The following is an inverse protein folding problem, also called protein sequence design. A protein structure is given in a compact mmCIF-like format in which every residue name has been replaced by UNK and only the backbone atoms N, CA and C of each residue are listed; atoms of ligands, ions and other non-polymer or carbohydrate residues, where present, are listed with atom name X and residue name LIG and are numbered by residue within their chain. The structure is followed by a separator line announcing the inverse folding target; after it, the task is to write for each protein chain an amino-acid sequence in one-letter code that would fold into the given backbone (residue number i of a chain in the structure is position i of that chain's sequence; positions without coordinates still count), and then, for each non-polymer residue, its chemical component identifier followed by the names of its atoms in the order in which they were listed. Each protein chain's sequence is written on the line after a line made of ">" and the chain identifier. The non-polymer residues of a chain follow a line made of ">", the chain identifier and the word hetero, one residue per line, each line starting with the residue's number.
data_IF_888781767251
#
_entry.id   IF_888781767251
#
_cell.length_a   1.000
_cell.length_b   1.000
_cell.length_c   1.000
_cell.angle_alpha   90.00
_cell.angle_beta   90.00
_cell.angle_gamma   90.00
#
_symmetry.space_group_name_H-M   'P 1'
#
loop_
_entity.id
_entity.type
_entity.pdbx_description
1 polymer ?
#
# COMPACT_ATOMS: atom_id res chain seq x y z
N UNK A 1 -2.04 -7.42 20.49
CA UNK A 1 -1.09 -8.78 19.71
C UNK A 1 0.14 -8.01 19.42
N UNK A 2 0.54 -7.04 18.49
CA UNK A 2 1.54 -6.04 17.95
C UNK A 2 2.12 -4.91 18.46
N UNK A 3 1.88 -4.39 19.69
CA UNK A 3 2.42 -3.47 20.61
C UNK A 3 3.61 -3.37 20.60
N UNK A 4 4.37 -4.31 20.60
CA UNK A 4 5.79 -3.73 20.09
C UNK A 4 6.66 -4.08 18.80
N UNK A 5 5.80 -4.22 17.70
CA UNK A 5 5.87 -3.62 16.55
C UNK A 5 5.89 -2.71 15.93
N UNK A 6 6.76 -1.92 15.54
CA UNK A 6 6.78 -0.66 14.27
C UNK A 6 6.81 -1.34 12.74
N UNK A 7 6.30 -0.41 12.33
CA UNK A 7 5.94 -0.29 10.70
C UNK A 7 6.30 0.75 10.26
N UNK A 8 7.29 0.86 9.38
CA UNK A 8 7.06 1.92 7.91
C UNK A 8 5.97 1.27 6.70
N UNK A 9 5.56 2.17 6.30
CA UNK A 9 4.35 1.95 5.34
C UNK A 9 4.90 2.75 3.93
N UNK A 10 5.17 2.86 3.16
CA UNK A 10 4.99 3.45 2.16
C UNK A 10 3.88 3.35 0.73
N UNK A 11 2.91 2.69 1.26
CA UNK A 11 1.81 2.50 0.46
C UNK A 11 1.49 3.24 0.39
N UNK A 12 0.38 3.05 -1.11
CA UNK A 12 -0.55 3.87 -1.38
C UNK A 12 -1.99 3.08 -1.76
N UNK A 13 -3.15 3.65 -2.33
CA UNK A 13 -4.23 3.76 -2.32
C UNK A 13 -4.82 2.69 -1.35
N UNK A 14 -4.80 1.35 -1.32
CA UNK A 14 -6.27 0.19 -0.43
C UNK A 14 -5.13 -1.14 -0.68
N UNK A 15 -4.50 -1.80 -1.68
CA UNK A 15 -4.22 -3.44 -0.37
C UNK A 15 -3.15 -2.66 0.54
N UNK A 16 -2.23 -2.25 0.23
CA UNK A 16 -0.97 -2.14 0.74
C UNK A 16 -0.77 -1.10 2.23
N UNK A 17 -2.48 0.00 2.14
CA UNK A 17 -3.00 0.69 3.19
C UNK A 17 -3.51 -0.04 4.20
N UNK A 18 -4.79 -1.12 3.53
CA UNK A 18 -5.71 -2.31 4.42
C UNK A 18 -4.75 -2.67 5.33
N UNK A 19 -3.68 -3.86 4.75
CA UNK A 19 -2.98 -4.56 5.40
C UNK A 19 -2.16 -3.94 6.42
N UNK A 20 -1.01 -2.86 6.51
CA UNK A 20 -1.37 -2.35 7.67
C UNK A 20 -2.07 -1.66 8.50
N UNK A 21 -3.31 -1.44 8.24
CA UNK A 21 -4.33 -0.94 9.10
C UNK A 21 -4.91 -2.17 9.75
N UNK A 22 -4.76 -2.99 9.20
CA UNK A 22 -5.42 -4.35 10.16
C UNK A 22 -4.42 -4.55 10.98
N UNK A 23 -2.70 -4.64 10.85
CA UNK A 23 -1.55 -4.95 11.45
C UNK A 23 -1.40 -3.46 12.84
N UNK A 24 -1.96 -2.36 12.89
CA UNK A 24 -2.52 -1.09 13.46
C UNK A 24 -3.32 -1.54 14.33
N UNK A 25 -4.51 -2.30 13.67
CA UNK A 25 -5.85 -2.55 14.72
C UNK A 25 -5.43 -3.46 15.70
N UNK A 26 -4.45 -4.41 15.44
CA UNK A 26 -3.74 -5.54 16.10
C UNK A 26 -2.66 -4.80 17.23
N UNK A 27 -2.78 -3.35 17.19
CA UNK A 27 -1.49 -2.70 18.37
C UNK A 27 -0.09 -2.36 17.82
N UNK A 28 0.09 -2.45 16.50
CA UNK A 28 1.02 -2.18 15.63
C UNK A 28 1.19 -0.40 15.53
N UNK A 29 2.79 -0.11 15.95
CA UNK A 29 2.82 1.47 15.50
C UNK A 29 3.20 1.64 14.25
N UNK A 30 2.18 2.16 13.62
CA UNK A 30 2.30 2.57 11.54
C UNK A 30 2.50 3.53 12.02
N UNK A 31 3.91 3.83 10.75
CA UNK A 31 4.43 5.19 10.20
C UNK A 31 3.81 4.92 8.53
N UNK A 32 3.01 5.90 7.95
CA UNK A 32 2.59 6.23 6.79
C UNK A 32 3.57 7.09 6.69
N UNK A 33 4.54 6.90 4.88
CA UNK A 33 5.18 7.83 4.64
C UNK A 33 4.43 8.35 3.34
N UNK A 34 4.32 9.54 3.31
CA UNK A 34 3.10 10.21 2.14
C UNK A 34 4.07 11.06 1.25
N UNK A 35 3.55 11.92 0.53
CA UNK A 35 4.55 12.61 -0.41
C UNK A 35 4.69 13.86 0.04
N UNK A 36 4.71 15.58 -0.31
CA UNK A 36 5.05 16.35 0.51
C UNK A 36 3.12 16.94 0.71
N UNK A 37 2.69 16.89 -0.52
CA UNK A 37 0.63 16.90 -1.28
C UNK A 37 -0.04 16.42 -0.53
N UNK A 38 0.44 15.26 0.30
CA UNK A 38 -0.18 14.25 0.86
C UNK A 38 -0.53 12.88 -0.32
N UNK A 39 -1.09 11.78 0.12
CA UNK A 39 -0.92 10.89 -0.74
C UNK A 39 -2.59 11.21 -1.64
N UNK A 40 -2.61 10.25 -3.10
CA UNK A 40 -3.33 10.98 -3.77
C UNK A 40 -4.63 10.41 -3.61
N UNK A 41 -5.16 9.41 -2.52
CA UNK A 41 -6.03 8.95 -1.98
C UNK A 41 -6.88 9.30 -1.65
N UNK A 42 -6.23 10.54 -0.78
CA UNK A 42 -6.67 11.72 0.28
C UNK A 42 -7.79 12.53 -0.94
N UNK A 43 -7.31 12.85 -2.05
CA UNK A 43 -8.47 13.80 -2.69
C UNK A 43 -9.13 13.41 -3.61
N UNK A 44 -9.40 11.93 -4.21
CA UNK A 44 -10.23 10.63 -4.85
C UNK A 44 -10.68 9.77 -3.63
N UNK A 45 -12.63 9.54 -4.31
CA UNK A 45 -12.98 8.73 -4.13
C UNK A 45 -13.98 8.60 -4.87
N UNK A 46 -14.57 7.05 -4.18
CA UNK A 46 -15.30 6.22 -5.20
C UNK A 46 -16.95 7.18 -4.31
N UNK A 47 -17.59 7.28 -5.84
CA UNK A 47 -18.77 8.15 -5.90
C UNK A 47 -19.50 9.32 -5.00
N UNK A 48 -17.77 9.84 -5.18
CA UNK A 48 -17.57 11.10 -4.60
C UNK A 48 -18.01 11.37 -3.14
N UNK A 49 -17.29 10.70 -2.10
CA UNK A 49 -17.43 10.45 -0.50
C UNK A 49 -16.49 11.27 -0.30
N UNK A 50 -16.28 12.29 0.60
CA UNK A 50 -15.78 12.89 1.44
C UNK A 50 -16.61 13.33 2.79
N UNK A 51 -15.32 13.18 3.79
CA UNK A 51 -15.80 13.49 5.32
C UNK A 51 -14.73 14.69 5.85
N UNK A 52 -15.24 15.40 6.17
CA UNK A 52 -14.62 17.33 6.38
C UNK A 52 -13.37 16.86 5.22
N UNK A 53 -13.43 16.83 3.98
CA UNK A 53 -12.75 17.33 2.98
C UNK A 53 -11.32 16.13 2.52
N UNK A 54 -12.07 15.37 3.09
CA UNK A 54 -11.10 13.84 3.05
C UNK A 54 -11.70 12.68 2.34
N UNK A 55 -10.98 12.30 1.80
CA UNK A 55 -11.97 11.24 0.97
C UNK A 55 -12.54 10.00 1.68
N UNK A 56 -13.79 9.41 1.79
CA UNK A 56 -13.91 8.11 2.44
C UNK A 56 -13.27 6.91 2.59
N UNK A 57 -12.70 6.87 1.24
CA UNK A 57 -11.58 5.54 0.48
C UNK A 57 -10.60 6.03 1.30
N UNK A 58 -9.77 7.05 1.61
CA UNK A 58 -8.46 6.89 2.06
C UNK A 58 -8.89 6.85 3.58
N UNK A 59 -10.08 7.77 4.42
CA UNK A 59 -10.46 6.82 5.75
C UNK A 59 -10.66 5.60 6.42
N UNK A 60 -11.23 4.86 5.23
CA UNK A 60 -11.53 3.55 5.53
C UNK A 60 -10.19 2.57 5.28
N UNK A 61 -8.74 3.18 5.26
CA UNK A 61 -7.71 2.17 5.21
C UNK A 61 -6.73 2.44 6.01
N UNK A 62 -6.78 3.87 6.42
CA UNK A 62 -5.55 4.64 7.18
C UNK A 62 -6.15 4.74 8.34
N UNK A 63 -6.86 4.28 9.49
CA UNK A 63 -7.24 4.21 10.94
C UNK A 63 -5.83 4.35 11.80
N UNK A 64 -5.18 4.47 12.59
CA UNK A 64 -4.83 3.79 13.78
C UNK A 64 -3.19 4.37 13.42
N UNK A 65 -2.92 5.13 11.96
CA UNK A 65 -1.69 5.43 11.69
C UNK A 65 -1.20 6.84 11.69
N UNK A 66 0.00 6.92 12.01
CA UNK A 66 0.38 8.20 12.36
C UNK A 66 1.25 8.48 10.85
N UNK A 67 1.48 9.73 10.29
CA UNK A 67 1.42 10.29 8.57
C UNK A 67 2.71 11.28 9.21
N UNK A 68 3.65 11.16 8.03
CA UNK A 68 4.99 11.93 7.76
C UNK A 68 4.77 12.24 6.49
N UNK A 69 5.16 13.25 5.54
CA UNK A 69 5.08 13.83 4.52
C UNK A 69 7.01 14.17 4.43
N UNK A 70 7.05 13.75 3.10
CA UNK A 70 8.79 13.36 3.02
C UNK A 70 8.82 13.29 1.46
N UNK A 71 9.63 14.35 0.97
CA UNK A 71 10.45 14.64 -0.70
C UNK A 71 11.20 13.19 -0.60
N UNK A 72 11.08 11.96 -1.07
CA UNK A 72 11.99 10.62 -0.80
C UNK A 72 12.85 11.14 -1.96
N UNK A 73 12.99 12.17 -3.14
CA UNK A 73 13.83 12.43 -4.48
C UNK A 73 14.73 13.39 -3.61
N UNK A 74 14.58 13.97 -2.24
CA UNK A 74 15.94 14.65 -1.79
C UNK A 74 16.43 13.97 -0.74
N UNK A 75 17.92 14.36 -0.86
CA UNK A 75 18.56 13.05 0.24
C UNK A 75 18.10 13.40 1.25
N UNK A 76 17.73 14.44 1.87
CA UNK A 76 17.43 14.72 3.36
C UNK A 76 16.16 14.13 3.60
N UNK A 77 15.11 13.74 2.84
CA UNK A 77 13.86 13.01 2.53
C UNK A 77 14.43 11.62 2.87
N UNK A 78 15.11 10.99 1.94
CA UNK A 78 15.84 9.42 1.98
C UNK A 78 15.93 9.21 3.35
N UNK A 79 16.93 9.82 3.82
CA UNK A 79 17.57 9.88 4.98
C UNK A 79 16.79 9.73 6.11
N UNK A 80 15.91 10.44 6.22
CA UNK A 80 14.64 10.62 7.31
C UNK A 80 13.98 9.27 7.50
N UNK A 81 13.28 8.83 5.78
CA UNK A 81 13.20 7.51 5.89
C UNK A 81 13.92 6.51 5.93
N UNK A 82 15.41 6.91 5.96
CA UNK A 82 16.08 5.24 6.40
C UNK A 82 15.91 5.25 7.97
N UNK A 83 16.42 6.58 9.01
CA UNK A 83 16.05 6.53 10.05
C UNK A 83 14.69 5.81 10.55
N UNK A 84 13.65 6.32 9.94
CA UNK A 84 12.25 5.57 10.47
C UNK A 84 12.54 4.03 10.81
N UNK A 85 12.97 4.05 9.03
CA UNK A 85 13.02 2.33 9.18
C UNK A 85 14.40 1.53 10.20
N UNK A 86 15.15 2.06 10.26
CA UNK A 86 16.18 1.68 10.97
C UNK A 86 15.19 1.05 12.99
N UNK A 87 14.30 1.95 12.83
CA UNK A 87 13.49 1.99 14.39
C UNK A 87 12.66 0.86 14.37
N UNK A 88 12.43 0.95 13.10
CA UNK A 88 11.19 -0.39 12.24
C UNK A 88 11.49 -1.63 12.41
N UNK A 89 10.55 -2.60 12.47
CA UNK A 89 10.92 -4.10 12.58
C UNK A 89 10.27 -4.20 10.93
N UNK A 90 9.36 -3.94 10.14
CA UNK A 90 8.85 -3.90 9.37
C UNK A 90 8.93 -2.74 8.71
N UNK A 91 9.01 -3.11 7.27
CA UNK A 91 8.87 -2.37 5.96
C UNK A 91 7.73 -2.78 5.31
N UNK A 92 7.30 -1.50 4.91
CA UNK A 92 5.45 -2.45 3.82
C UNK A 92 5.75 -1.36 2.65
N UNK A 93 5.58 -1.90 1.12
CA UNK A 93 5.43 -0.98 0.13
C UNK A 93 4.06 -1.74 -0.65
N UNK A 94 4.09 -0.75 -1.88
CA UNK A 94 3.08 -1.42 -3.33
C UNK A 94 3.12 -0.98 -4.40
N UNK A 95 4.85 -0.26 -4.37
CA UNK A 95 4.82 0.28 -5.36
C UNK A 95 4.81 -0.45 -6.91
N UNK A 96 5.24 -0.23 -8.17
CA UNK A 96 5.71 -1.05 -9.15
C UNK A 96 7.20 -1.33 -8.85
N UNK A 97 7.46 -2.57 -9.18
CA UNK A 97 9.14 -3.44 -9.23
C UNK A 97 10.08 -2.06 -9.43
N UNK A 98 10.88 -2.15 -8.36
CA UNK A 98 11.74 -1.13 -9.12
C UNK A 98 11.92 0.29 -8.50
N UNK A 99 11.09 0.47 -8.12
CA UNK A 99 10.41 2.18 -7.85
C UNK A 99 11.50 2.79 -6.69
N UNK A 100 11.08 1.87 -5.33
CA UNK A 100 12.18 2.16 -3.89
C UNK A 100 13.40 1.66 -4.13
N UNK A 101 13.59 0.83 -4.93
CA UNK A 101 15.20 0.86 -5.16
C UNK A 101 16.07 2.07 -6.05
N UNK A 102 15.13 2.75 -7.11
CA UNK A 102 15.64 3.65 -7.42
C UNK A 102 15.78 4.96 -6.74
N UNK A 103 14.63 4.90 -5.94
CA UNK A 103 14.76 5.70 -4.35
C UNK A 103 15.73 5.57 -3.11
N UNK A 104 16.80 4.30 -3.76
CA UNK A 104 17.53 3.63 -2.15
C UNK A 104 16.80 3.50 -1.24
N UNK A 105 15.28 2.89 -1.26
CA UNK A 105 14.61 2.60 -0.19
C UNK A 105 14.25 0.63 -0.27
N UNK A 106 14.73 0.28 -1.79
CA UNK A 106 14.62 -0.70 -2.18
C UNK A 106 15.03 -1.83 -0.80
N UNK A 107 14.76 -3.41 -0.96
CA UNK A 107 15.26 -3.98 0.12
C UNK A 107 16.78 -4.36 0.30
N UNK A 108 17.27 -4.52 -0.93
CA UNK A 108 18.58 -4.55 -0.53
C UNK A 108 19.58 -3.16 0.12
N UNK A 109 18.85 -1.99 -0.15
CA UNK A 109 19.51 -0.67 0.57
C UNK A 109 19.14 -0.92 1.61
N UNK A 110 17.72 -0.90 2.25
CA UNK A 110 17.37 -1.09 3.27
C UNK A 110 18.01 -2.49 4.85
N UNK A 111 18.32 -3.66 3.97
CA UNK A 111 18.69 -4.88 4.45
C UNK A 111 20.26 -4.45 5.35
N UNK A 112 21.41 -3.46 4.30
CA UNK A 112 22.26 -2.92 4.91
C UNK A 112 22.26 -2.23 5.97
N UNK A 113 21.18 -1.19 6.38
CA UNK A 113 20.86 -0.84 7.40
C UNK A 113 20.45 -1.33 8.35
N UNK A 114 19.31 -2.06 8.38
CA UNK A 114 18.93 -3.35 9.20
C UNK A 114 18.86 -4.52 9.00
N UNK A 115 19.72 -5.21 9.08
CA UNK A 115 19.90 -6.47 8.72
C UNK A 115 18.46 -7.68 8.96
N UNK A 116 18.04 -6.97 10.30
CA UNK A 116 17.17 -8.21 11.11
C UNK A 116 15.51 -7.58 10.45
N UNK A 117 15.28 -6.81 9.63
CA UNK A 117 14.30 -5.84 8.72
C UNK A 117 13.35 -7.00 7.96
N UNK A 118 11.99 -6.88 8.54
CA UNK A 118 11.11 -7.91 7.48
C UNK A 118 10.60 -6.11 6.36
N UNK A 119 11.12 -7.12 5.28
CA UNK A 119 10.32 -6.15 3.98
C UNK A 119 9.27 -6.76 3.17
N UNK A 120 8.54 -6.00 3.06
CA UNK A 120 7.32 -6.33 2.22
C UNK A 120 6.65 -5.78 1.10
N UNK A 121 6.88 -6.22 0.01
CA UNK A 121 6.28 -6.03 -1.14
C UNK A 121 5.48 -6.39 -1.98
N UNK A 122 4.04 -5.80 -1.95
CA UNK A 122 2.80 -6.12 -2.91
C UNK A 122 2.79 -5.56 -4.25
N UNK A 123 2.90 -6.11 -5.16
CA UNK A 123 2.46 -5.36 -6.82
C UNK A 123 1.05 -6.47 -7.18
N UNK A 124 0.76 -5.82 -8.39
CA UNK A 124 -0.72 -7.09 -8.62
C UNK A 124 -0.30 -7.95 -9.73
N UNK A 125 0.74 -7.78 -10.32
CA UNK A 125 0.94 -9.09 -10.70
C UNK A 125 2.40 -10.24 -10.47
N UNK A 126 3.04 -10.04 -9.25
CA UNK A 126 4.31 -9.55 -8.64
C UNK A 126 5.60 -9.09 -8.89
N UNK A 127 6.25 -9.85 -8.54
CA UNK A 127 7.84 -9.66 -8.22
C UNK A 127 8.75 -10.08 -9.58
N UNK A 128 7.94 -11.20 -10.20
CA UNK A 128 9.07 -12.24 -11.43
C UNK A 128 7.75 -12.29 -12.12
N UNK A 129 7.84 -12.85 -13.46
CA UNK A 129 7.24 -13.29 -14.57
C UNK A 129 7.27 -12.23 -15.29
N UNK A 130 6.64 -12.70 -16.68
CA UNK A 130 6.04 -11.63 -17.99
C UNK A 130 5.41 -10.60 -17.57
N UNK A 131 4.56 -10.81 -16.51
CA UNK A 131 3.64 -9.68 -16.61
C UNK A 131 4.15 -8.61 -15.35
N UNK A 132 5.20 -8.91 -14.50
CA UNK A 132 5.56 -7.82 -13.16
C UNK A 132 6.26 -6.38 -13.42
N UNK A 133 6.32 -5.44 -14.96
CA UNK A 133 6.24 -4.86 -14.82
C UNK A 133 4.52 -3.73 -15.73
N UNK A 134 3.97 -4.67 -15.68
CA UNK A 134 2.24 -4.28 -15.65
C UNK A 134 1.39 -3.66 -14.42
N UNK A 135 0.65 -2.54 -15.18
CA UNK A 135 0.10 -1.74 -14.06
C UNK A 135 -1.34 -2.86 -13.13
N UNK A 136 -1.04 -3.45 -11.96
CA UNK A 136 -2.11 -3.71 -11.42
C UNK A 136 -2.94 -2.95 -10.81
N UNK A 137 -3.96 -3.23 -10.65
CA UNK A 137 -5.24 -2.80 -10.17
C UNK A 137 -6.62 -3.41 -9.88
N UNK A 138 -7.33 -3.58 -8.94
CA UNK A 138 -7.99 -4.30 -8.33
C UNK A 138 -9.14 -4.78 -9.36
N UNK A 139 -9.46 -3.55 -10.20
CA UNK A 139 -10.51 -4.31 -11.68
C UNK A 139 -9.85 -4.88 -12.16
N UNK A 140 -8.40 -4.82 -12.91
CA UNK A 140 -8.09 -5.85 -13.70
C UNK A 140 -7.94 -6.87 -13.11
N UNK A 141 -7.54 -6.98 -11.98
CA UNK A 141 -7.14 -8.20 -11.05
C UNK A 141 -8.57 -9.17 -11.19
N UNK A 142 -9.67 -8.23 -10.85
CA UNK A 142 -10.84 -9.26 -10.97
C UNK A 142 -11.01 -10.31 -12.18
N UNK A 143 -10.80 -8.94 -13.41
CA UNK A 143 -11.39 -9.55 -14.41
C UNK A 143 -10.44 -10.66 -15.11
N UNK A 144 -8.57 -10.81 -14.44
CA UNK A 144 -7.73 -11.44 -15.22
C UNK A 144 -8.21 -12.78 -14.20
N UNK A 145 -8.74 -12.56 -12.82
CA UNK A 145 -8.89 -13.95 -11.73
C UNK A 145 -9.91 -14.63 -12.42
N UNK A 146 -10.60 -14.32 -13.26
CA UNK A 146 -12.23 -15.09 -13.54
C UNK A 146 -12.98 -14.53 -12.22
N UNK A 147 -12.94 -13.62 -11.62
CA UNK A 147 -14.36 -13.14 -10.33
C UNK A 147 -15.16 -12.05 -11.06
N UNK A 148 -14.50 -11.49 -12.34
CA UNK A 148 -16.07 -11.25 -13.19
C UNK A 148 -16.61 -12.07 -13.40
N UNK A 149 -15.77 -12.92 -14.37
CA UNK A 149 -16.42 -14.08 -14.98
C UNK A 149 -17.49 -15.00 -14.31
N UNK A 150 -17.47 -15.33 -13.09
CA UNK A 150 -18.14 -15.52 -12.41
C UNK A 150 -19.21 -14.55 -11.38
N UNK A 151 -19.39 -13.49 -11.41
CA UNK A 151 -20.30 -12.42 -11.18
C UNK A 151 -21.24 -11.77 -11.78
N UNK A 152 -22.23 -11.48 -11.88
CA UNK A 152 -23.00 -11.22 -12.83
C UNK A 152 -24.22 -12.21 -13.26
N UNK A 153 -25.12 -12.06 -14.53
CA UNK A 153 -25.91 -12.55 -14.55
C UNK A 153 -25.73 -12.52 -16.60
N UNK A 154 -26.91 -13.48 -16.93
CA UNK A 154 -27.07 -13.94 -18.60
C UNK A 154 -27.28 -12.73 -19.34
N UNK A 155 -27.56 -11.33 -18.60
CA UNK A 155 -28.12 -10.30 -19.17
C UNK A 155 -27.13 -9.03 -19.58
N UNK A 156 -26.11 -9.01 -18.16
CA UNK A 156 -25.05 -8.13 -17.98
C UNK A 156 -24.17 -8.77 -18.31
N UNK A 157 -23.48 -9.71 -18.43
CA UNK A 157 -22.52 -10.32 -18.38
C UNK A 157 -21.35 -10.28 -17.56
N UNK A 158 -19.96 -10.70 -17.37
CA UNK A 158 -19.01 -10.81 -16.39
C UNK A 158 -19.12 -8.90 -15.31
N UNK A 159 -19.15 -9.10 -14.83
CA UNK A 159 -19.60 -8.06 -13.84
C UNK A 159 -18.36 -7.46 -12.55
N UNK A 160 -17.72 -6.74 -11.98
CA UNK A 160 -16.72 -6.38 -10.96
C UNK A 160 -17.75 -6.83 -9.62
N UNK A 161 -17.70 -6.98 -8.72
CA UNK A 161 -18.21 -6.94 -7.85
C UNK A 161 -17.76 -5.13 -7.45
N UNK A 162 -18.80 -5.02 -6.15
CA UNK A 162 -18.77 -3.16 -6.23
C UNK A 162 -17.83 -2.89 -5.22
N UNK A 163 -17.17 -3.66 -4.41
CA UNK A 163 -15.97 -3.48 -3.68
C UNK A 163 -14.55 -3.78 -4.23
N UNK A 164 -13.45 -2.95 -3.89
CA UNK A 164 -11.95 -3.61 -3.61
C UNK A 164 -11.66 -4.90 -3.15
N UNK A 165 -12.44 -5.94 -4.11
CA UNK A 165 -12.08 -7.04 -3.05
C UNK A 165 -11.06 -7.91 -3.11
N UNK A 166 -9.91 -7.75 -4.62
CA UNK A 166 -8.99 -7.94 -4.57
C UNK A 166 -7.51 -7.35 -3.93
N UNK A 167 -7.51 -6.12 -3.38
CA UNK A 167 -7.13 -5.01 -2.83
C UNK A 167 -7.08 -5.67 -1.27
N UNK A 168 -8.44 -5.45 -1.00
CA UNK A 168 -8.76 -5.90 0.57
C UNK A 168 -8.41 -7.43 1.06
N UNK A 169 -8.47 -8.42 0.06
CA UNK A 169 -8.04 -9.92 0.42
C UNK A 169 -6.61 -9.94 0.25
N UNK A 170 -6.11 -9.63 -1.10
CA UNK A 170 -4.15 -9.29 -1.18
C UNK A 170 -4.04 -8.33 0.18
N UNK A 171 -4.75 -7.75 0.65
CA UNK A 171 -4.12 -6.97 2.23
C UNK A 171 -4.24 -7.89 3.62
N UNK A 172 -5.18 -8.79 3.47
CA UNK A 172 -5.54 -9.74 4.58
C UNK A 172 -4.96 -10.78 5.03
#
# INVERSE_FOLDING_TARGET
>A
MLKDVRITSFCHYLQGPAATQYLADLGADVIKIEPIEGAYERRWSGANVFVNGVSGFYLAANRNKKSVALDLKAPEGREIALKLIEQSQVVVENFRPGVLDRLGLGYEAVKVRKPAIIYASATGFGASGPDKDRPGQDLIMQARTGLMAGTGDRFAGPTAVGCAAIDQHGGA
#
